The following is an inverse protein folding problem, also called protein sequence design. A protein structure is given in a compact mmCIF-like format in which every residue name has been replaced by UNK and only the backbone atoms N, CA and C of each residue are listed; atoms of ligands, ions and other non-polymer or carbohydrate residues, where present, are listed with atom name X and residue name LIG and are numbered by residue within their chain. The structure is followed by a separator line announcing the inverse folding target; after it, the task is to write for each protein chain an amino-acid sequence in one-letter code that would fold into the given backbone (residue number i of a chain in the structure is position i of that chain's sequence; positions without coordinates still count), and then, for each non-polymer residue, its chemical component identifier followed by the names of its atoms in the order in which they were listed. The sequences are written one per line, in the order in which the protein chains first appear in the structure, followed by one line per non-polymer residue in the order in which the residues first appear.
data_IF_807010170454
#
_entry.id   IF_807010170454
#
_cell.length_a   1.000
_cell.length_b   1.000
_cell.length_c   1.000
_cell.angle_alpha   90.00
_cell.angle_beta   90.00
_cell.angle_gamma   90.00
#
_symmetry.space_group_name_H-M   'P 1'
#
loop_
_entity.id
_entity.type
_entity.pdbx_description
1 polymer ?
#
# COMPACT_ATOMS: atom_id res chain seq x y z
N UNK A 1 -20.85 -0.43 -23.82
CA UNK A 1 -19.62 -0.74 -22.86
C UNK A 1 -19.28 -2.21 -23.11
N UNK A 2 -18.60 -2.94 -24.51
CA UNK A 2 -18.78 -4.22 -24.28
C UNK A 2 -18.12 -5.04 -23.15
N UNK A 3 -18.25 -5.87 -22.95
CA UNK A 3 -18.31 -6.90 -22.02
C UNK A 3 -16.64 -7.15 -21.88
N UNK A 4 -16.34 -6.71 -20.78
CA UNK A 4 -14.68 -7.02 -20.68
C UNK A 4 -14.58 -8.75 -20.28
N UNK A 5 -13.50 -9.00 -21.54
CA UNK A 5 -13.41 -10.59 -21.57
C UNK A 5 -12.74 -10.94 -20.77
N UNK A 6 -12.83 -11.78 -20.26
CA UNK A 6 -11.74 -11.91 -18.60
C UNK A 6 -11.67 -13.72 -18.61
N UNK A 7 -9.87 -13.34 -18.39
CA UNK A 7 -8.98 -14.62 -18.49
C UNK A 7 -8.18 -14.55 -17.04
N UNK A 8 -8.54 -16.07 -16.35
CA UNK A 8 -8.18 -16.09 -15.45
C UNK A 8 -7.46 -17.53 -15.05
N UNK A 9 -7.27 -17.67 -16.11
CA UNK A 9 -7.00 -19.31 -16.27
C UNK A 9 -6.08 -20.23 -15.23
N UNK A 10 -5.09 -19.43 -15.26
CA UNK A 10 -4.28 -19.68 -13.57
C UNK A 10 -4.92 -20.45 -12.71
N UNK A 11 -6.10 -18.94 -12.06
CA UNK A 11 -6.56 -19.68 -10.88
C UNK A 11 -7.81 -20.18 -10.84
N UNK A 12 -7.86 -20.96 -11.70
CA UNK A 12 -9.23 -21.46 -12.07
C UNK A 12 -8.39 -22.77 -11.89
N UNK A 13 -6.96 -23.13 -12.27
CA UNK A 13 -6.30 -24.28 -12.31
C UNK A 13 -5.55 -24.51 -10.83
N UNK A 14 -5.72 -23.13 -10.25
CA UNK A 14 -5.08 -23.34 -8.58
C UNK A 14 -6.06 -23.58 -7.86
N UNK A 15 -7.09 -23.17 -8.16
CA UNK A 15 -8.48 -23.34 -7.40
C UNK A 15 -8.84 -25.21 -7.57
N UNK A 16 -8.95 -25.66 -9.08
CA UNK A 16 -9.47 -27.38 -9.22
C UNK A 16 -8.05 -28.16 -8.52
N UNK A 17 -6.51 -27.65 -8.46
CA UNK A 17 -5.44 -28.54 -7.75
C UNK A 17 -5.46 -28.35 -6.39
N UNK A 18 -5.84 -27.18 -5.78
CA UNK A 18 -6.19 -26.86 -4.41
C UNK A 18 -7.53 -27.93 -3.76
N UNK A 19 -8.52 -27.87 -4.73
CA UNK A 19 -9.74 -29.55 -4.18
C UNK A 19 -9.27 -30.50 -5.21
N UNK A 20 -7.86 -30.80 -5.55
CA UNK A 20 -7.95 -32.37 -5.95
C UNK A 20 -8.16 -32.50 -6.92
N UNK A 21 -8.75 -32.24 -7.66
CA UNK A 21 -10.02 -32.33 -9.07
C UNK A 21 -9.36 -32.86 -9.84
N UNK A 22 -9.79 -33.62 -10.43
CA UNK A 22 -9.32 -33.91 -11.85
C UNK A 22 -10.18 -32.79 -13.31
N UNK A 23 -9.13 -32.31 -14.33
CA UNK A 23 -9.85 -32.02 -15.83
C UNK A 23 -11.22 -32.04 -15.52
N UNK A 24 -11.54 -33.44 -15.97
CA UNK A 24 -12.82 -34.17 -16.18
C UNK A 24 -13.82 -33.90 -15.10
N UNK A 25 -13.42 -33.91 -13.73
CA UNK A 25 -14.37 -33.93 -12.74
C UNK A 25 -14.65 -32.40 -12.47
N UNK A 26 -13.37 -31.76 -12.55
CA UNK A 26 -14.25 -30.04 -12.07
C UNK A 26 -14.72 -29.37 -13.45
N UNK A 27 -14.85 -30.04 -14.84
CA UNK A 27 -15.71 -29.31 -15.97
C UNK A 27 -17.03 -29.74 -15.45
N UNK A 28 -17.09 -31.18 -14.85
CA UNK A 28 -18.83 -31.48 -14.72
C UNK A 28 -19.49 -30.77 -13.81
N UNK A 29 -18.44 -30.65 -13.00
CA UNK A 29 -18.87 -29.74 -11.76
C UNK A 29 -19.35 -28.08 -12.34
N UNK A 30 -18.88 -27.74 -13.17
CA UNK A 30 -19.22 -26.08 -13.48
C UNK A 30 -19.68 -26.44 -14.25
N UNK A 31 -20.54 -27.43 -14.69
CA UNK A 31 -21.37 -27.60 -16.33
C UNK A 31 -20.78 -27.36 -17.44
N UNK A 32 -19.52 -27.62 -17.75
CA UNK A 32 -18.75 -27.30 -19.28
C UNK A 32 -17.62 -28.32 -19.64
N UNK A 33 -17.35 -27.92 -20.82
CA UNK A 33 -16.49 -29.16 -21.21
C UNK A 33 -15.25 -29.21 -20.89
N UNK A 34 -14.65 -30.26 -20.45
CA UNK A 34 -13.37 -30.52 -20.90
C UNK A 34 -12.18 -29.66 -21.36
N UNK A 35 -12.99 -29.47 -22.95
CA UNK A 35 -12.54 -28.89 -23.64
C UNK A 35 -12.41 -27.21 -23.54
N UNK A 36 -13.52 -26.92 -23.02
CA UNK A 36 -13.10 -25.43 -22.72
C UNK A 36 -12.72 -25.09 -21.29
N UNK A 37 -12.66 -26.23 -20.40
CA UNK A 37 -12.22 -25.59 -19.31
C UNK A 37 -10.41 -25.67 -19.46
N UNK A 38 -10.01 -26.58 -20.37
CA UNK A 38 -8.13 -26.76 -20.50
C UNK A 38 -8.07 -25.38 -21.59
N UNK A 39 -8.78 -24.96 -22.57
CA UNK A 39 -9.01 -23.51 -23.15
C UNK A 39 -8.74 -22.37 -22.07
N UNK A 40 -10.01 -22.11 -21.52
CA UNK A 40 -10.07 -21.30 -19.82
C UNK A 40 -8.72 -21.43 -18.54
N UNK A 41 -8.18 -22.45 -18.37
CA UNK A 41 -6.94 -22.62 -17.38
C UNK A 41 -5.70 -22.65 -18.33
N UNK A 42 -5.60 -22.51 -19.75
CA UNK A 42 -4.69 -21.94 -20.57
C UNK A 42 -4.91 -20.68 -20.88
N UNK A 43 -5.71 -19.90 -20.48
CA UNK A 43 -6.29 -18.64 -20.70
C UNK A 43 -6.24 -18.37 -22.85
N UNK A 44 -6.61 -19.12 -23.47
CA UNK A 44 -6.98 -19.26 -24.78
C UNK A 44 -8.12 -18.99 -24.95
N UNK A 45 -9.28 -19.21 -23.84
CA UNK A 45 -10.65 -18.56 -24.22
C UNK A 45 -10.78 -17.78 -22.76
N UNK A 46 -11.91 -16.58 -23.07
CA UNK A 46 -12.73 -15.86 -21.66
C UNK A 46 -13.29 -16.58 -20.99
N UNK A 47 -13.35 -16.58 -19.37
CA UNK A 47 -14.08 -17.43 -18.65
C UNK A 47 -15.61 -16.22 -18.71
N UNK A 48 -16.78 -16.90 -18.66
CA UNK A 48 -17.92 -16.56 -19.14
C UNK A 48 -18.55 -16.15 -17.48
N UNK A 49 -19.65 -15.51 -17.51
CA UNK A 49 -20.28 -14.99 -16.19
C UNK A 49 -20.78 -16.39 -15.24
N UNK A 50 -21.54 -17.23 -16.22
CA UNK A 50 -22.12 -18.57 -15.55
C UNK A 50 -20.97 -19.37 -15.37
N UNK A 51 -20.00 -19.39 -15.86
CA UNK A 51 -19.04 -19.87 -15.19
C UNK A 51 -18.01 -19.97 -13.69
N UNK A 52 -18.11 -18.27 -14.08
CA UNK A 52 -17.81 -17.24 -12.30
C UNK A 52 -19.00 -17.93 -11.31
N UNK A 53 -20.24 -17.83 -11.98
CA UNK A 53 -20.77 -18.28 -10.77
C UNK A 53 -20.65 -19.57 -10.30
N UNK A 54 -20.63 -20.24 -11.27
CA UNK A 54 -20.86 -21.75 -10.54
C UNK A 54 -19.45 -22.29 -10.26
N UNK A 55 -18.40 -21.23 -10.08
CA UNK A 55 -17.36 -21.39 -9.57
C UNK A 55 -17.45 -20.93 -7.88
N UNK A 56 -17.80 -19.73 -7.84
CA UNK A 56 -18.54 -19.03 -6.58
C UNK A 56 -19.58 -20.01 -5.90
N UNK A 57 -20.46 -20.98 -6.20
CA UNK A 57 -21.38 -21.60 -5.87
C UNK A 57 -20.62 -22.75 -5.13
N UNK A 58 -19.91 -23.75 -6.13
CA UNK A 58 -19.34 -24.92 -6.15
C UNK A 58 -18.25 -25.10 -5.04
N UNK A 59 -17.67 -23.93 -5.13
CA UNK A 59 -16.30 -23.49 -4.13
C UNK A 59 -16.14 -22.75 -3.57
N UNK A 60 -17.18 -22.08 -3.01
CA UNK A 60 -17.00 -21.06 -1.86
C UNK A 60 -16.36 -19.96 -2.11
N UNK A 61 -16.05 -19.10 -3.68
CA UNK A 61 -15.18 -18.51 -3.53
C UNK A 61 -15.85 -17.03 -3.94
N UNK A 62 -14.99 -16.29 -3.55
CA UNK A 62 -15.63 -14.66 -3.29
C UNK A 62 -15.23 -14.51 -4.87
N UNK A 63 -16.11 -13.94 -5.84
CA UNK A 63 -15.99 -13.74 -7.05
C UNK A 63 -15.02 -12.37 -6.96
N UNK A 64 -15.68 -11.63 -5.93
CA UNK A 64 -14.61 -9.99 -5.68
C UNK A 64 -13.50 -10.65 -5.56
N UNK A 65 -12.83 -11.60 -5.10
CA UNK A 65 -11.49 -12.16 -4.35
C UNK A 65 -10.47 -12.68 -5.48
N UNK A 66 -11.72 -12.91 -7.32
CA UNK A 66 -10.98 -13.69 -8.55
C UNK A 66 -10.20 -12.17 -8.82
N UNK A 67 -9.41 -11.21 -8.14
CA UNK A 67 -9.23 -10.01 -8.57
C UNK A 67 -8.73 -9.58 -9.91
N UNK A 68 -9.64 -8.71 -10.41
CA UNK A 68 -8.66 -7.97 -11.67
C UNK A 68 -8.04 -7.18 -11.26
N UNK A 69 -7.02 -6.58 -9.75
CA UNK A 69 -6.50 -6.30 -9.86
C UNK A 69 -4.97 -6.28 -9.76
N UNK A 70 -4.66 -7.71 -9.29
CA UNK A 70 -3.39 -8.43 -9.52
C UNK A 70 -2.89 -8.28 -10.64
N UNK A 71 -3.38 -8.74 -11.95
CA UNK A 71 -3.09 -8.14 -12.90
C UNK A 71 -2.68 -7.15 -13.76
N UNK A 72 -3.37 -6.01 -13.09
CA UNK A 72 -3.13 -4.59 -13.70
C UNK A 72 -2.24 -4.26 -12.35
N UNK A 73 -2.04 -4.51 -11.38
CA UNK A 73 -1.08 -4.15 -10.75
C UNK A 73 0.59 -5.04 -11.28
N UNK A 74 0.42 -5.92 -11.45
CA UNK A 74 1.63 -6.25 -12.17
C UNK A 74 1.41 -6.17 -13.65
N UNK A 75 1.05 -5.83 -14.05
CA UNK A 75 1.35 -4.97 -15.60
C UNK A 75 1.84 -3.61 -15.42
N UNK A 76 1.90 -2.57 -14.53
CA UNK A 76 1.43 -1.26 -14.16
C UNK A 76 3.00 -1.89 -13.59
N UNK A 77 3.44 -2.91 -12.65
CA UNK A 77 5.00 -2.60 -12.27
C UNK A 77 5.91 -3.22 -13.65
N UNK A 78 5.57 -3.85 -14.15
CA UNK A 78 6.25 -4.32 -16.04
C UNK A 78 6.35 -3.06 -16.54
N UNK A 79 5.54 -2.46 -16.72
CA UNK A 79 5.55 -1.22 -17.21
C UNK A 79 6.22 -0.32 -16.76
N UNK A 80 6.29 -0.20 -15.53
CA UNK A 80 7.42 1.00 -14.78
C UNK A 80 8.90 0.48 -15.13
N UNK A 81 9.20 -0.82 -14.78
CA UNK A 81 10.19 -1.61 -14.94
C UNK A 81 10.93 -1.38 -16.97
N UNK A 82 10.09 -1.55 -17.44
CA UNK A 82 10.50 -1.28 -18.87
C UNK A 82 10.63 0.00 -19.20
N UNK A 83 10.03 1.26 -18.37
CA UNK A 83 10.45 2.35 -18.66
C UNK A 83 11.87 3.08 -18.88
N UNK A 84 12.60 1.66 -17.90
CA UNK A 84 14.08 2.38 -17.74
C UNK A 84 14.79 2.49 -18.94
N UNK A 85 15.74 3.33 -19.06
CA UNK A 85 16.78 3.34 -20.61
C UNK A 85 17.62 2.33 -20.35
N UNK A 86 17.97 1.08 -19.90
CA UNK A 86 18.38 -0.17 -20.10
C UNK A 86 17.65 -0.97 -21.06
N UNK A 87 16.29 -0.66 -21.02
CA UNK A 87 15.19 -1.49 -22.01
C UNK A 87 15.12 -0.61 -23.21
N UNK A 88 15.29 0.84 -23.71
CA UNK A 88 15.63 1.62 -24.55
C UNK A 88 15.22 0.56 -26.00
N UNK A 89 15.72 -0.05 -25.97
CA UNK A 89 16.34 -1.09 -27.52
C UNK A 89 14.92 -2.37 -27.60
N UNK A 90 14.23 -2.50 -26.46
CA UNK A 90 13.22 -3.44 -26.72
C UNK A 90 12.16 -2.43 -25.87
N UNK A 91 11.08 -2.34 -26.67
CA UNK A 91 9.91 -1.58 -25.72
C UNK A 91 8.48 -2.69 -26.50
N UNK A 92 8.47 -3.62 -26.12
CA UNK A 92 7.11 -4.06 -25.66
C UNK A 92 5.76 -3.37 -25.82
N UNK A 93 4.74 -3.52 -26.74
CA UNK A 93 3.59 -2.72 -26.79
C UNK A 93 2.58 -3.45 -25.65
N UNK A 94 1.89 -2.21 -25.32
CA UNK A 94 0.75 -2.31 -23.92
C UNK A 94 0.54 -3.68 -24.27
N UNK A 95 -0.42 -4.57 -25.27
CA UNK A 95 -0.63 -5.64 -25.54
C UNK A 95 0.59 -6.56 -25.53
N UNK A 96 1.44 -6.60 -25.74
CA UNK A 96 2.65 -7.55 -25.33
C UNK A 96 2.72 -7.57 -23.89
N UNK A 97 2.86 -6.56 -23.38
CA UNK A 97 3.33 -6.70 -21.69
C UNK A 97 2.03 -7.20 -20.85
N UNK A 98 0.90 -6.79 -21.53
CA UNK A 98 -0.99 -7.52 -20.86
C UNK A 98 -0.49 -9.12 -21.20
N UNK A 99 -0.03 -9.56 -22.33
CA UNK A 99 -0.01 -10.86 -22.57
C UNK A 99 0.92 -12.17 -21.56
N UNK A 100 2.43 -10.83 -21.44
CA UNK A 100 3.15 -11.66 -20.27
C UNK A 100 2.44 -11.75 -19.11
N UNK A 101 1.78 -10.19 -18.50
CA UNK A 101 1.32 -10.86 -17.32
C UNK A 101 -0.04 -11.97 -16.87
N UNK A 102 -0.85 -11.87 -17.66
CA UNK A 102 -1.78 -12.80 -18.04
C UNK A 102 -1.06 -14.55 -18.34
N UNK A 103 -0.42 -14.50 -19.14
CA UNK A 103 0.02 -16.14 -19.76
C UNK A 103 1.21 -16.32 -18.72
N UNK A 104 2.24 -15.55 -18.34
CA UNK A 104 3.41 -15.87 -17.44
C UNK A 104 4.14 -14.62 -16.98
N UNK A 105 3.30 -14.98 -15.76
CA UNK A 105 3.19 -13.91 -14.18
C UNK A 105 4.51 -14.01 -13.98
N UNK A 106 4.77 -15.43 -13.58
CA UNK A 106 6.41 -15.89 -13.09
C UNK A 106 7.69 -15.11 -14.02
N UNK A 107 7.32 -15.48 -15.28
CA UNK A 107 8.83 -14.33 -16.11
C UNK A 107 8.13 -12.67 -15.84
N UNK A 108 7.19 -12.12 -15.85
CA UNK A 108 6.90 -10.64 -15.16
C UNK A 108 7.38 -10.38 -13.74
N UNK A 109 7.21 -11.17 -13.04
CA UNK A 109 8.09 -11.04 -11.49
C UNK A 109 9.81 -11.38 -11.47
N UNK A 110 10.16 -12.00 -12.63
CA UNK A 110 11.40 -12.18 -13.14
C UNK A 110 12.43 -10.79 -13.35
N UNK A 111 11.29 -10.69 -14.29
CA UNK A 111 11.93 -9.19 -14.98
C UNK A 111 12.01 -8.15 -14.06
N UNK A 112 10.80 -7.91 -12.92
CA UNK A 112 10.79 -7.04 -11.86
C UNK A 112 12.28 -7.25 -11.08
N UNK A 113 12.30 -8.48 -10.52
CA UNK A 113 13.44 -8.62 -9.79
C UNK A 113 14.55 -8.27 -10.74
N UNK A 114 14.72 -9.07 -11.70
CA UNK A 114 16.44 -8.42 -12.41
C UNK A 114 16.41 -6.80 -12.31
N UNK A 115 15.01 -5.83 -12.70
CA UNK A 115 15.46 -4.45 -12.79
C UNK A 115 15.92 -3.96 -11.70
N UNK A 116 15.11 -4.42 -10.62
CA UNK A 116 15.06 -4.08 -9.28
C UNK A 116 16.61 -4.09 -8.69
N UNK A 117 16.88 -5.45 -9.22
CA UNK A 117 18.73 -5.76 -9.23
C UNK A 117 19.81 -4.85 -9.74
N UNK A 118 19.29 -4.64 -11.03
CA UNK A 118 20.01 -3.94 -12.03
C UNK A 118 20.10 -2.09 -11.65
N UNK A 119 19.21 -1.77 -10.58
CA UNK A 119 18.55 -0.45 -10.53
C UNK A 119 19.68 -0.08 -9.28
N UNK A 120 19.52 -1.76 -8.36
CA UNK A 120 20.02 -0.80 -6.69
C UNK A 120 21.80 -0.94 -6.99
N UNK A 121 22.55 -2.17 -8.04
CA UNK A 121 23.56 -1.89 -8.78
C UNK A 121 24.25 -0.26 -9.28
N UNK A 122 23.39 0.18 -9.85
CA UNK A 122 23.34 1.07 -10.61
C UNK A 122 23.46 2.19 -9.41
N UNK A 123 22.76 2.38 -8.77
CA UNK A 123 22.55 3.15 -7.19
C UNK A 123 23.53 3.32 -6.46
N UNK A 124 24.35 2.08 -6.34
CA UNK A 124 25.53 1.75 -5.73
C UNK A 124 26.99 2.31 -6.14
N UNK A 125 26.87 2.26 -7.48
CA UNK A 125 28.01 2.50 -8.09
C UNK A 125 27.85 4.09 -8.26
N UNK A 126 26.84 4.75 -8.72
CA UNK A 126 26.92 6.35 -8.17
C UNK A 126 27.39 6.71 -6.92
N UNK A 127 26.58 6.08 -5.89
CA UNK A 127 27.39 6.49 -4.64
C UNK A 127 28.43 6.41 -4.20
N UNK A 128 29.51 5.26 -4.60
CA UNK A 128 30.91 4.77 -5.16
C UNK A 128 31.63 5.78 -5.97
N UNK A 129 30.92 6.15 -7.21
CA UNK A 129 31.77 7.53 -7.63
C UNK A 129 32.12 8.88 -6.71
N UNK A 130 30.71 8.73 -6.00
CA UNK A 130 30.93 10.27 -4.73
C UNK A 130 31.50 9.45 -3.57
N UNK A 131 32.52 8.92 -3.21
CA UNK A 131 33.02 7.82 -2.61
C UNK A 131 34.54 7.44 -2.91
N UNK A 132 35.22 8.19 -3.66
CA UNK A 132 36.28 7.87 -4.40
C UNK A 132 37.08 6.95 -3.18
N UNK A 133 37.39 5.66 -3.53
CA UNK A 133 38.41 4.60 -3.32
C UNK A 133 38.48 3.53 -2.53
N UNK A 134 36.94 2.47 -2.57
CA UNK A 134 37.21 1.74 -1.48
C UNK A 134 36.20 0.76 -2.49
N UNK A 135 36.69 -0.91 -2.40
CA UNK A 135 36.52 -1.86 -4.00
C UNK A 135 34.51 -2.39 -3.76
N UNK A 136 34.15 -2.88 -4.37
CA UNK A 136 32.55 -2.99 -4.34
C UNK A 136 32.59 -4.32 -3.91
N UNK A 137 31.32 -4.06 -2.40
CA UNK A 137 30.85 -4.83 -1.91
C UNK A 137 29.82 -5.33 -2.82
N UNK A 138 28.92 -6.91 -3.03
CA UNK A 138 28.26 -7.52 -3.78
C UNK A 138 26.78 -6.80 -3.12
N UNK A 139 26.26 -6.32 -4.05
CA UNK A 139 24.99 -5.31 -3.31
C UNK A 139 23.64 -6.35 -3.25
N UNK A 140 23.68 -6.23 -1.90
CA UNK A 140 22.23 -6.74 -1.44
C UNK A 140 21.13 -6.12 -1.55
N UNK A 141 19.73 -6.26 -1.70
CA UNK A 141 19.05 -5.68 -2.00
C UNK A 141 18.45 -5.02 -0.92
N UNK A 142 18.44 -3.43 -0.61
CA UNK A 142 17.41 -3.14 0.46
C UNK A 142 16.70 -3.64 1.01
N UNK A 143 16.93 -3.95 2.02
CA UNK A 143 16.10 -4.64 3.50
C UNK A 143 14.61 -4.40 3.60
N UNK A 144 14.37 -3.11 3.51
CA UNK A 144 13.28 -2.15 3.38
C UNK A 144 13.00 -2.46 2.47
N UNK A 145 13.14 -2.56 1.07
CA UNK A 145 12.34 -2.44 0.15
C UNK A 145 11.86 -3.85 -0.28
N UNK A 146 12.53 -4.79 0.08
CA UNK A 146 11.76 -6.20 -0.06
C UNK A 146 11.07 -6.18 0.83
N UNK A 147 10.91 -6.00 2.39
CA UNK A 147 9.58 -5.72 3.29
C UNK A 147 8.49 -4.97 2.73
N UNK A 148 8.81 -3.86 2.10
CA UNK A 148 7.76 -3.01 1.57
C UNK A 148 7.29 -3.63 0.36
N UNK A 149 7.50 -4.46 -0.15
CA UNK A 149 7.33 -5.50 -0.72
C UNK A 149 6.41 -6.17 -0.59
N UNK A 150 6.30 -7.03 0.52
CA UNK A 150 5.99 -8.23 0.57
C UNK A 150 4.34 -7.27 1.30
N UNK A 151 4.66 -6.52 2.15
CA UNK A 151 3.27 -5.71 2.65
C UNK A 151 2.57 -5.28 0.83
N UNK A 152 3.13 -5.08 0.48
CA UNK A 152 2.22 -4.41 -1.12
C UNK A 152 1.63 -5.97 -1.21
N UNK A 153 2.04 -6.55 -1.70
CA UNK A 153 1.85 -7.94 -1.91
C UNK A 153 0.33 -8.96 -1.53
N UNK A 154 0.43 -8.52 -0.55
CA UNK A 154 -0.77 -9.19 0.68
C UNK A 154 -2.06 -8.60 0.61
N UNK A 155 -1.66 -6.91 0.52
CA UNK A 155 -2.83 -6.41 0.33
C UNK A 155 -2.84 -5.21 1.55
N UNK A 156 -1.64 -5.05 1.91
CA UNK A 156 -1.60 -4.92 3.39
C UNK A 156 -2.31 -5.47 4.54
N UNK A 157 -3.01 -6.30 4.29
CA UNK A 157 -4.01 -7.44 5.19
C UNK A 157 -3.75 -8.53 6.11
N UNK A 158 -3.15 -8.83 7.43
CA UNK A 158 -2.61 -9.87 7.40
C UNK A 158 -3.38 -10.84 8.16
N UNK A 159 -4.55 -11.52 8.02
CA UNK A 159 -4.97 -11.85 8.45
C UNK A 159 -5.42 -12.64 9.80
N UNK A 160 -4.28 -13.52 9.98
CA UNK A 160 -3.96 -14.06 11.45
C UNK A 160 -4.03 -13.37 12.45
N UNK A 161 -3.00 -11.92 11.97
CA UNK A 161 -2.62 -10.79 13.42
C UNK A 161 -3.89 -9.55 13.01
N UNK A 162 -4.61 -10.00 12.07
CA UNK A 162 -6.09 -8.85 12.37
C UNK A 162 -6.88 -10.20 13.70
N UNK A 163 -7.21 -11.19 13.47
CA UNK A 163 -8.14 -11.74 13.90
C UNK A 163 -7.52 -11.76 15.37
N UNK A 164 -6.58 -12.00 15.87
CA UNK A 164 -5.90 -12.09 16.77
C UNK A 164 -6.00 -10.34 17.99
N UNK A 165 -5.74 -9.44 17.09
CA UNK A 165 -6.37 -8.27 17.75
C UNK A 165 -7.36 -7.88 18.27
N UNK A 166 -8.61 -8.41 17.11
CA UNK A 166 -9.71 -7.97 17.11
C UNK A 166 -10.49 -8.58 18.83
N UNK A 167 -9.86 -10.34 18.89
CA UNK A 167 -9.88 -10.90 20.05
C UNK A 167 -9.24 -10.33 20.90
N UNK A 168 -7.78 -9.83 21.34
CA UNK A 168 -7.76 -9.11 22.31
C UNK A 168 -8.52 -7.46 22.79
N UNK A 169 -8.86 -6.66 21.04
CA UNK A 169 -9.59 -6.17 21.79
C UNK A 169 -11.00 -6.13 22.03
N UNK A 170 -11.40 -7.36 22.09
CA UNK A 170 -12.71 -7.65 22.77
C UNK A 170 -13.15 -8.10 23.95
N UNK A 171 -11.65 -8.69 24.46
CA UNK A 171 -11.40 -9.21 25.77
C UNK A 171 -10.73 -8.17 26.70
N UNK A 172 -10.54 -7.13 26.16
CA UNK A 172 -10.00 -5.83 26.49
C UNK A 172 -11.49 -5.16 26.44
N UNK A 173 -12.46 -5.14 25.98
CA UNK A 173 -13.30 -3.78 25.71
C UNK A 173 -13.17 -2.78 25.38
N UNK A 174 -12.08 -2.71 24.36
CA UNK A 174 -11.86 -1.95 24.09
C UNK A 174 -12.75 -0.59 23.33
N UNK A 175 -13.88 -0.91 22.57
CA UNK A 175 -14.17 -0.11 22.22
C UNK A 175 -15.52 0.94 23.25
N UNK A 176 -15.52 -0.15 24.49
CA UNK A 176 -16.23 0.08 25.65
C UNK A 176 -15.39 0.76 26.49
N UNK A 177 -14.22 1.12 26.45
CA UNK A 177 -13.17 1.43 27.85
C UNK A 177 -12.36 2.73 26.79
N UNK A 178 -11.67 3.78 27.81
CA UNK A 178 -10.50 4.43 27.53
C UNK A 178 -8.92 3.15 27.35
N UNK A 179 -8.82 3.43 26.12
CA UNK A 179 -7.68 2.80 25.65
C UNK A 179 -6.35 3.10 26.09
N UNK A 180 -5.78 3.75 26.78
CA UNK A 180 -4.99 4.67 27.62
C UNK A 180 -4.89 4.32 29.05
N UNK A 181 -6.42 3.77 29.62
CA UNK A 181 -6.34 2.91 30.67
C UNK A 181 -6.51 1.57 30.62
N UNK A 182 -6.85 0.67 29.54
CA UNK A 182 -7.62 -0.69 29.59
C UNK A 182 -6.07 -1.25 28.97
N UNK A 183 -5.21 -0.48 28.32
CA UNK A 183 -3.78 -1.00 27.91
C UNK A 183 -2.61 -1.03 28.57
N UNK A 184 -2.49 -0.05 29.25
CA UNK A 184 -1.50 -0.17 30.87
C UNK A 184 -1.91 -1.23 32.26
N UNK A 185 -3.38 -1.03 31.88
CA UNK A 185 -4.05 -2.44 32.83
C UNK A 185 -3.47 -3.65 32.32
N UNK A 186 -3.81 -3.73 31.47
CA UNK A 186 -3.61 -5.03 30.93
C UNK A 186 -2.00 -5.52 31.01
N UNK A 187 -0.95 -4.67 30.77
CA UNK A 187 0.34 -4.64 30.23
C UNK A 187 0.90 -5.22 32.06
N UNK A 188 0.21 -4.55 33.16
CA UNK A 188 0.64 -4.84 34.24
C UNK A 188 -0.12 -5.95 34.80
N UNK A 189 -1.26 -6.40 34.32
CA UNK A 189 -2.11 -7.63 35.10
C UNK A 189 -1.14 -8.79 34.21
N UNK A 190 -1.62 -9.01 33.13
CA UNK A 190 -1.17 -9.98 32.35
C UNK A 190 0.62 -10.53 32.20
N UNK A 191 1.11 -9.10 32.35
CA UNK A 191 2.69 -9.11 32.11
C UNK A 191 3.76 -8.60 33.02
N UNK A 192 2.65 -8.10 34.32
CA UNK A 192 3.53 -7.89 35.02
C UNK A 192 4.56 -6.36 34.74
N UNK A 193 4.31 -5.88 33.74
CA UNK A 193 4.82 -4.95 33.18
C UNK A 193 4.28 -3.28 33.14
N UNK A 194 5.36 -2.78 34.20
CA UNK A 194 4.71 -1.05 34.79
C UNK A 194 5.40 -0.44 33.68
N UNK A 195 4.11 0.57 33.23
CA UNK A 195 4.49 1.93 32.53
C UNK A 195 5.34 3.16 33.19
N UNK A 196 6.41 3.40 32.57
CA UNK A 196 7.02 4.90 33.09
C UNK A 196 7.74 5.30 31.94
N UNK A 197 7.85 6.75 32.23
CA UNK A 197 8.19 7.81 31.50
C UNK A 197 10.11 7.33 31.53
N UNK A 198 10.00 7.51 29.76
CA UNK A 198 11.75 7.58 29.69
C UNK A 198 12.12 9.04 30.07
N UNK A 199 13.89 8.99 30.30
CA UNK A 199 14.30 10.23 30.88
C UNK A 199 13.87 10.99 29.60
N UNK A 200 14.03 12.62 29.58
CA UNK A 200 13.70 13.74 28.98
C UNK A 200 14.91 13.86 28.12
N UNK A 201 16.04 13.27 28.17
CA UNK A 201 16.77 12.73 26.93
C UNK A 201 17.03 11.64 26.01
N UNK A 202 16.46 11.02 26.31
CA UNK A 202 16.42 9.43 26.17
C UNK A 202 15.26 10.06 24.32
N UNK A 203 15.98 10.20 23.34
CA UNK A 203 15.25 10.39 22.03
C UNK A 203 14.77 9.17 21.63
N UNK A 204 14.04 8.72 22.21
CA UNK A 204 13.08 6.93 22.22
C UNK A 204 11.93 7.25 22.09
N UNK A 205 10.61 6.56 21.44
CA UNK A 205 9.75 6.82 21.38
C UNK A 205 9.45 5.88 22.40
N UNK A 206 10.24 4.47 22.46
CA UNK A 206 9.73 3.09 23.68
C UNK A 206 11.32 2.91 23.94
N UNK A 207 11.37 2.21 25.29
CA UNK A 207 12.33 1.66 25.54
C UNK A 207 12.00 0.51 26.55
N UNK A 208 12.15 -0.82 26.26
CA UNK A 208 11.66 -2.17 27.69
C UNK A 208 12.76 -2.51 28.12
N UNK A 209 12.65 -2.62 29.32
CA UNK A 209 14.00 -3.17 30.11
C UNK A 209 12.88 -4.62 30.63
N UNK A 210 13.82 -5.50 29.78
CA UNK A 210 13.29 -7.05 29.69
C UNK A 210 13.36 -7.39 32.10
N UNK A 211 14.56 -7.17 32.20
CA UNK A 211 14.82 -7.41 33.91
C UNK A 211 14.21 -6.97 34.77
N UNK A 212 13.75 -5.64 34.69
CA UNK A 212 12.65 -4.72 35.68
C UNK A 212 11.25 -5.09 35.45
N UNK A 213 11.42 -5.60 34.11
CA UNK A 213 9.75 -5.34 33.17
C UNK A 213 9.08 -4.16 33.39
N UNK A 214 9.79 -3.43 32.99
CA UNK A 214 9.44 -1.74 33.00
C UNK A 214 9.38 -1.56 31.38
N UNK A 215 8.30 -0.39 31.00
CA UNK A 215 7.80 -0.17 29.67
C UNK A 215 8.45 1.17 30.02
N UNK A 216 9.24 2.14 29.17
CA UNK A 216 9.87 3.56 29.39
C UNK A 216 8.97 4.02 27.85
N UNK A 217 8.02 5.10 28.09
CA UNK A 217 7.42 5.83 26.70
C UNK A 217 7.74 7.45 27.08
N UNK A 218 7.96 7.64 26.23
CA UNK A 218 8.44 9.06 25.79
C UNK A 218 7.00 10.07 26.17
N UNK A 219 7.78 11.12 27.02
CA UNK A 219 6.97 11.49 27.95
C UNK A 219 5.91 13.17 27.34
N UNK A 220 6.70 13.26 26.07
CA UNK A 220 5.89 14.13 24.74
C UNK A 220 5.65 14.02 23.77
N UNK A 221 5.31 12.33 23.76
CA UNK A 221 4.55 11.66 22.72
C UNK A 221 2.95 11.84 22.83
N UNK A 222 2.64 12.48 21.79
CA UNK A 222 0.52 12.09 22.32
C UNK A 222 0.15 10.99 22.72
N UNK A 223 -0.67 11.39 23.09
CA UNK A 223 -1.39 9.76 23.51
C UNK A 223 -1.57 8.90 22.63
N UNK A 224 -2.18 9.24 21.91
CA UNK A 224 -2.36 8.18 20.60
C UNK A 224 -1.05 7.56 20.23
N UNK A 225 0.37 8.54 20.32
CA UNK A 225 1.50 7.42 20.09
C UNK A 225 1.95 6.54 21.04
N UNK A 226 1.43 6.70 22.11
CA UNK A 226 1.98 6.18 23.35
C UNK A 226 0.90 4.91 23.61
N UNK A 227 -0.57 4.76 23.53
CA UNK A 227 -1.03 3.35 23.53
C UNK A 227 -0.51 2.66 21.94
N UNK A 228 -0.31 3.33 20.56
CA UNK A 228 -0.13 2.23 19.80
C UNK A 228 1.32 1.83 20.41
N UNK A 229 2.32 2.38 20.78
CA UNK A 229 3.91 1.96 21.75
C UNK A 229 3.56 0.81 22.55
N UNK A 230 2.62 0.85 23.60
CA UNK A 230 1.77 -0.03 24.50
C UNK A 230 1.37 -1.31 23.32
N UNK A 231 0.13 -0.96 22.64
CA UNK A 231 -0.03 -2.38 21.99
C UNK A 231 0.86 -2.79 20.69
N UNK A 232 2.15 -2.04 20.53
CA UNK A 232 3.11 -2.45 19.94
C UNK A 232 3.93 -3.60 20.93
N UNK A 233 4.06 -3.07 22.10
CA UNK A 233 4.96 -3.78 23.22
C UNK A 233 3.97 -5.15 23.81
N UNK A 234 2.46 -5.34 23.43
CA UNK A 234 2.06 -6.36 23.55
C UNK A 234 1.58 -6.99 22.66
N UNK A 235 2.39 -6.72 21.02
CA UNK A 235 2.55 -7.78 19.68
C UNK A 235 3.91 -8.41 20.61
N UNK A 236 5.11 -7.88 20.95
CA UNK A 236 6.25 -8.32 21.32
C UNK A 236 6.24 -9.43 22.03
N UNK A 237 5.33 -9.42 23.05
CA UNK A 237 5.37 -10.42 24.21
C UNK A 237 4.17 -11.27 23.76
N UNK A 238 3.53 -11.26 23.17
CA UNK A 238 2.47 -12.15 22.75
C UNK A 238 2.38 -12.86 21.22
N UNK A 239 2.72 -12.30 20.84
CA UNK A 239 2.96 -12.54 18.57
C UNK A 239 4.02 -13.17 18.48
N UNK A 240 5.20 -13.13 19.23
CA UNK A 240 6.57 -13.53 18.33
C UNK A 240 6.43 -14.73 17.76
N UNK A 241 5.52 -15.67 18.10
CA UNK A 241 5.47 -17.16 17.15
C UNK A 241 4.84 -16.81 16.20
N UNK A 242 3.93 -16.22 16.05
CA UNK A 242 3.14 -15.89 14.95
C UNK A 242 3.67 -15.01 13.98
N UNK A 243 4.40 -13.87 14.41
CA UNK A 243 5.08 -12.62 13.41
C UNK A 243 6.15 -13.38 12.85
N UNK A 244 7.32 -14.17 13.94
CA UNK A 244 8.24 -14.76 13.06
C UNK A 244 7.53 -15.93 12.20
N UNK A 245 6.76 -16.62 12.02
CA UNK A 245 6.29 -17.99 11.34
C UNK A 245 5.60 -17.28 10.04
N UNK A 246 5.02 -15.80 9.97
CA UNK A 246 4.58 -15.14 8.99
C UNK A 246 5.98 -14.57 8.28
N UNK A 247 6.80 -14.17 9.11
CA UNK A 247 8.19 -13.45 8.77
C UNK A 247 8.68 -14.69 7.83
N UNK A 248 9.00 -15.57 8.22
CA UNK A 248 10.01 -16.73 7.58
C UNK A 248 8.85 -17.29 6.22
N UNK A 249 7.73 -16.42 5.82
CA UNK A 249 6.81 -17.21 5.25
C UNK A 249 7.48 -16.48 3.44
N UNK A 250 7.42 -15.48 4.05
CA UNK A 250 8.02 -14.25 3.17
C UNK A 250 9.27 -14.69 2.06
N UNK A 251 9.52 -15.48 2.86
CA UNK A 251 11.00 -15.61 2.02
C UNK A 251 12.17 -15.01 1.62
N UNK A 252 12.41 -14.19 2.84
CA UNK A 252 12.70 -12.76 2.27
C UNK A 252 14.92 -13.26 2.45
N UNK A 253 15.49 -12.68 1.60
CA UNK A 253 16.67 -12.62 1.17
C UNK A 253 18.30 -12.40 1.93
N UNK A 254 17.51 -11.49 3.15
CA UNK A 254 18.59 -11.07 4.62
C UNK A 254 17.59 -11.38 5.58
N UNK A 255 18.76 -11.70 6.77
CA UNK A 255 17.96 -11.64 8.08
C UNK A 255 17.43 -10.33 8.78
N UNK A 256 18.34 -9.32 8.25
CA UNK A 256 17.72 -7.57 8.12
C UNK A 256 16.42 -7.69 7.86
N UNK A 257 15.70 -8.27 6.73
CA UNK A 257 14.68 -8.32 6.02
C UNK A 257 13.63 -9.26 6.95
N UNK A 258 13.96 -9.81 7.35
CA UNK A 258 12.95 -10.71 8.24
C UNK A 258 13.00 -9.89 9.72
N UNK A 259 14.09 -9.23 10.15
CA UNK A 259 13.54 -8.33 11.43
C UNK A 259 12.78 -6.94 11.18
N UNK A 260 13.14 -6.58 9.85
CA UNK A 260 12.27 -5.12 9.69
C UNK A 260 10.61 -5.99 9.81
N UNK A 261 10.39 -6.69 8.84
CA UNK A 261 9.19 -7.52 8.64
C UNK A 261 8.34 -7.65 10.02
N UNK A 262 9.25 -8.34 11.00
CA UNK A 262 8.98 -8.56 12.34
C UNK A 262 8.32 -7.34 13.17
N UNK A 263 8.90 -6.39 12.69
CA UNK A 263 8.97 -4.85 13.20
C UNK A 263 7.64 -4.55 12.74
N UNK A 264 7.34 -4.48 11.26
CA UNK A 264 6.23 -4.46 10.33
C UNK A 264 4.78 -5.11 10.63
N UNK A 265 5.31 -6.15 11.10
CA UNK A 265 3.67 -7.64 11.59
C UNK A 265 3.63 -6.92 12.78
N UNK A 266 4.26 -6.33 14.08
CA UNK A 266 4.16 -5.68 15.11
C UNK A 266 3.45 -4.21 15.27
N UNK A 267 3.84 -3.48 14.48
CA UNK A 267 2.92 -2.27 13.58
C UNK A 267 1.51 -2.52 13.40
N UNK A 268 1.53 -3.99 12.49
CA UNK A 268 0.32 -4.05 11.85
C UNK A 268 -0.69 -4.58 12.93
N UNK A 269 -0.19 -5.64 13.94
CA UNK A 269 -0.95 -5.90 15.18
C UNK A 269 -1.57 -4.77 16.08
N UNK A 270 -0.35 -3.63 16.60
CA UNK A 270 -0.64 -2.66 17.11
C UNK A 270 -1.70 -1.92 16.26
N UNK A 271 -1.32 -1.06 15.36
CA UNK A 271 -2.56 -0.50 14.67
C UNK A 271 -4.04 -1.34 14.58
N UNK A 272 -3.82 -2.43 14.30
CA UNK A 272 -4.83 -3.49 14.74
C UNK A 272 -5.91 -3.56 15.78
N UNK A 273 -4.93 -3.51 17.15
CA UNK A 273 -5.61 -3.91 18.16
C UNK A 273 -6.25 -2.06 18.76
N UNK A 274 -5.67 -1.32 18.33
CA UNK A 274 -6.34 0.25 18.36
C UNK A 274 -7.18 0.20 17.52
N UNK A 275 -7.35 -0.09 16.88
CA UNK A 275 -8.58 0.48 15.92
C UNK A 275 -9.30 -1.53 15.18
N UNK A 276 -9.90 -2.22 16.22
CA UNK A 276 -10.66 -3.01 16.10
C UNK A 276 -11.32 -3.96 14.16
N UNK A 277 -11.15 -4.66 13.65
CA UNK A 277 -11.42 -4.45 11.79
C UNK A 277 -13.42 -4.07 12.35
N UNK A 278 -14.10 -5.12 12.66
CA UNK A 278 -15.48 -5.18 12.73
C UNK A 278 -16.18 -3.09 13.15
N UNK A 279 -15.64 -3.07 14.15
CA UNK A 279 -15.52 -2.01 14.93
C UNK A 279 -15.66 -1.01 14.18
N UNK A 280 -13.89 -0.76 13.28
CA UNK A 280 -13.55 0.26 13.13
C UNK A 280 -14.59 0.31 11.46
N UNK A 281 -14.57 -1.15 10.55
CA UNK A 281 -15.38 -0.88 9.33
C UNK A 281 -16.58 0.02 9.47
N UNK A 282 -17.46 -0.53 10.57
CA UNK A 282 -18.90 -0.07 10.96
C UNK A 282 -18.90 1.23 11.24
N UNK A 283 -17.61 1.81 11.89
CA UNK A 283 -17.75 3.35 12.20
C UNK A 283 -17.24 3.92 10.93
N UNK A 284 -15.89 3.41 10.41
CA UNK A 284 -15.93 4.23 8.46
C UNK A 284 -17.00 3.95 8.02
N UNK A 285 -17.66 3.49 7.84
CA UNK A 285 -19.18 3.53 7.22
C UNK A 285 -20.17 4.08 7.33
N UNK A 286 -20.44 3.84 8.70
CA UNK A 286 -21.29 5.25 9.56
C UNK A 286 -21.24 6.49 9.40
N UNK A 287 -19.46 7.13 9.66
CA UNK A 287 -19.38 8.15 9.64
C UNK A 287 -18.51 8.95 7.80
N UNK A 288 -18.88 8.04 7.15
CA UNK A 288 -18.68 8.44 5.70
C UNK A 288 -16.88 8.40 5.48
N UNK A 289 -15.92 7.48 6.40
CA UNK A 289 -14.89 7.69 6.69
C UNK A 289 -14.30 9.10 6.61
N UNK A 290 -14.80 9.73 7.51
CA UNK A 290 -14.16 11.02 8.06
C UNK A 290 -13.01 10.75 9.22
N UNK A 291 -11.89 11.11 8.32
CA UNK A 291 -10.84 10.33 9.28
C UNK A 291 -10.62 11.84 10.89
N UNK A 292 -11.25 12.80 10.66
CA UNK A 292 -11.45 13.54 12.36
C UNK A 292 -12.24 13.02 12.76
N UNK A 293 -13.49 12.69 12.44
CA UNK A 293 -14.76 11.59 13.61
C UNK A 293 -13.75 10.34 14.40
N UNK A 294 -13.35 9.74 13.25
CA UNK A 294 -12.88 8.51 13.24
C UNK A 294 -11.81 8.34 14.18
N UNK A 295 -10.92 9.42 13.99
CA UNK A 295 -9.44 9.50 15.05
C UNK A 295 -9.93 9.67 16.32
N UNK A 296 -11.16 10.79 16.47
CA UNK A 296 -11.74 11.19 17.80
C UNK A 296 -12.35 9.72 18.40
N UNK A 297 -13.16 9.48 17.54
CA UNK A 297 -13.96 8.15 18.09
C UNK A 297 -13.14 7.25 18.82
N UNK A 298 -12.16 6.79 17.99
CA UNK A 298 -11.48 5.95 18.25
C UNK A 298 -9.86 6.27 19.41
N UNK A 299 -9.89 7.70 19.80
CA UNK A 299 -8.51 7.69 19.91
C UNK A 299 -7.51 7.63 19.61
N UNK A 300 -7.38 8.23 18.31
CA UNK A 300 -6.44 7.46 17.24
C UNK A 300 -5.50 8.53 16.68
N UNK A 301 -4.43 8.77 15.91
CA UNK A 301 -3.83 9.91 14.63
C UNK A 301 -4.71 9.41 13.66
N UNK A 302 -4.52 10.86 12.58
CA UNK A 302 -5.31 10.79 11.56
C UNK A 302 -4.62 9.49 10.46
N UNK A 303 -2.57 9.56 11.26
CA UNK A 303 -2.13 9.35 10.20
C UNK A 303 -2.51 7.42 10.49
N UNK A 304 -2.64 6.75 11.82
CA UNK A 304 -3.40 5.68 12.00
C UNK A 304 -4.68 5.33 11.68
N UNK A 305 -5.24 6.16 11.91
CA UNK A 305 -7.06 6.23 10.88
C UNK A 305 -7.08 5.71 9.58
N UNK A 306 -5.95 6.68 8.62
CA UNK A 306 -5.61 6.28 7.72
C UNK A 306 -5.33 5.36 7.16
N UNK A 307 -3.97 4.76 7.39
CA UNK A 307 -3.44 3.95 7.36
C UNK A 307 -4.15 2.45 7.78
N UNK A 308 -5.45 2.43 8.53
CA UNK A 308 -5.76 1.27 9.14
C UNK A 308 -7.02 1.07 8.04
N UNK A 309 -7.60 1.86 7.44
CA UNK A 309 -8.48 2.06 6.35
C UNK A 309 -7.92 1.45 4.90
N UNK A 310 -6.45 1.50 4.80
CA UNK A 310 -6.16 0.61 3.64
C UNK A 310 -5.75 -0.46 4.24
N UNK A 311 -6.29 -0.72 5.04
CA UNK A 311 -5.46 -2.44 5.49
C UNK A 311 -7.13 -3.12 6.22
N UNK A 312 -8.02 -3.07 5.28
CA UNK A 312 -9.68 -2.94 5.46
C UNK A 312 -10.30 -4.14 4.05
N UNK A 313 -9.01 -5.19 3.88
CA UNK A 313 -9.45 -5.81 3.16
C UNK A 313 -9.39 -7.46 3.49
N UNK A 314 -9.96 -7.59 4.50
CA UNK A 314 -10.76 -9.44 4.83
C UNK A 314 -11.50 -9.67 3.95
N UNK A 315 -11.17 -10.65 3.24
CA UNK A 315 -12.45 -11.50 2.40
C UNK A 315 -13.64 -11.68 3.34
N UNK A 316 -15.00 -11.51 2.18
CA UNK A 316 -16.47 -10.93 2.46
C UNK A 316 -16.69 -10.06 3.13
N UNK A 317 -15.92 -8.96 3.81
CA UNK A 317 -16.09 -8.02 4.83
C UNK A 317 -15.07 -6.87 4.24
N UNK A 318 -14.30 -6.75 3.36
CA UNK A 318 -13.80 -5.41 2.50
C UNK A 318 -14.31 -4.60 2.67
N UNK A 319 -13.61 -3.31 3.07
CA UNK A 319 -13.77 -1.85 2.97
C UNK A 319 -13.87 -1.40 1.78
N UNK A 320 -13.54 -0.20 1.63
CA UNK A 320 -13.31 0.52 0.42
C UNK A 320 -12.08 0.22 -0.07
N UNK A 321 -11.65 -0.25 -1.27
CA UNK A 321 -10.56 0.15 -1.82
C UNK A 321 -9.57 1.51 -1.89
N UNK A 322 -8.59 1.80 -0.68
CA UNK A 322 -8.22 3.46 -0.64
C UNK A 322 -6.49 3.14 -1.47
N UNK A 323 -6.12 3.99 -1.44
CA UNK A 323 -4.42 4.21 -1.41
C UNK A 323 -4.17 4.99 -0.35
N UNK A 324 -3.18 5.08 0.22
CA UNK A 324 -2.07 5.42 1.44
C UNK A 324 -0.81 5.93 0.91
N UNK A 325 -0.75 6.86 1.28
CA UNK A 325 0.83 7.76 1.08
C UNK A 325 1.20 8.35 2.53
N UNK A 326 2.24 8.72 2.46
CA UNK A 326 3.04 9.25 3.52
C UNK A 326 4.48 9.96 2.41
N UNK A 327 4.16 11.47 2.83
CA UNK A 327 5.23 12.41 1.60
C UNK A 327 5.78 13.38 2.52
N UNK A 328 7.05 13.05 2.88
CA UNK A 328 8.13 14.28 3.27
C UNK A 328 8.07 15.19 2.49
N UNK A 329 8.53 16.45 3.25
CA UNK A 329 8.86 18.07 2.27
C UNK A 329 9.65 18.04 0.91
N UNK A 330 10.57 16.48 1.13
CA UNK A 330 11.22 16.88 -0.33
C UNK A 330 10.45 16.09 -1.10
N UNK A 331 9.13 15.28 -1.26
CA UNK A 331 8.30 14.76 -2.00
C UNK A 331 8.35 13.19 -2.34
N UNK A 332 9.79 12.74 -1.40
CA UNK A 332 9.89 11.51 -0.87
C UNK A 332 8.55 10.91 -0.28
N UNK A 333 8.57 9.66 -1.42
CA UNK A 333 7.61 8.91 -0.25
C UNK A 333 7.78 7.67 0.60
N UNK A 334 7.94 8.44 1.86
CA UNK A 334 8.42 7.22 2.92
C UNK A 334 7.15 6.05 3.36
N UNK A 335 6.21 6.33 3.42
CA UNK A 335 5.44 5.48 3.43
C UNK A 335 4.36 4.56 2.44
N UNK A 336 3.95 3.89 2.03
CA UNK A 336 2.73 3.33 0.60
C UNK A 336 2.04 1.76 1.04
N UNK A 337 0.62 2.38 0.64
CA UNK A 337 -0.20 1.70 0.51
C UNK A 337 -1.14 1.12 -0.43
N UNK A 338 -1.92 0.64 -1.34
CA UNK A 338 -2.64 1.01 -1.95
C UNK A 338 -3.55 -0.77 -2.15
N UNK A 339 -4.42 -0.21 -2.35
CA UNK A 339 -5.88 -1.86 -2.74
C UNK A 339 -6.59 -1.13 -3.27
N UNK A 340 -6.45 0.16 -3.77
CA UNK A 340 -6.85 0.92 -5.07
C UNK A 340 -5.69 0.35 -6.09
N UNK A 341 -6.53 1.09 -7.31
CA UNK A 341 -5.62 0.78 -8.79
C UNK A 341 -4.34 1.92 -9.32
N UNK A 342 -4.76 2.64 -8.16
CA UNK A 342 -3.30 3.89 -8.14
C UNK A 342 -2.29 3.27 -7.32
N UNK A 343 -1.32 2.97 -8.33
CA UNK A 343 0.24 2.41 -7.78
C UNK A 343 1.06 3.55 -7.76
N UNK A 344 1.41 3.81 -6.78
CA UNK A 344 2.71 4.75 -6.63
C UNK A 344 4.59 4.20 -7.10
N UNK A 345 4.84 5.13 -8.02
CA UNK A 345 6.41 5.37 -8.61
C UNK A 345 7.02 4.25 -7.68
N UNK A 346 7.62 3.23 -7.81
CA UNK A 346 8.85 2.89 -7.06
C UNK A 346 9.89 3.90 -6.18
N UNK A 347 10.50 4.80 -7.57
CA UNK A 347 11.57 5.35 -7.57
C UNK A 347 10.76 6.88 -8.31
N UNK A 348 11.75 8.13 -7.78
CA UNK A 348 11.13 9.45 -8.00
C UNK A 348 9.87 9.81 -7.06
N UNK A 349 10.02 11.10 -6.87
CA UNK A 349 9.46 12.26 -6.35
C UNK A 349 7.41 11.58 -6.46
N UNK A 350 6.72 12.19 -5.86
CA UNK A 350 5.33 12.27 -6.18
C UNK A 350 4.96 13.76 -7.36
N UNK A 351 4.03 13.17 -8.12
CA UNK A 351 3.65 13.88 -9.26
C UNK A 351 3.38 15.61 -8.52
N UNK A 352 4.05 16.58 -9.06
CA UNK A 352 4.05 17.70 -8.43
C UNK A 352 2.29 18.02 -7.86
N UNK A 353 1.70 17.91 -8.97
CA UNK A 353 0.09 18.80 -9.26
C UNK A 353 -0.30 17.89 -7.88
N UNK A 354 -0.06 16.82 -7.60
CA UNK A 354 -0.70 15.93 -6.44
C UNK A 354 -0.76 16.58 -5.47
N UNK A 355 -2.40 16.77 -5.01
CA UNK A 355 -2.28 17.67 -3.53
C UNK A 355 -1.42 17.46 -2.29
N UNK A 356 -1.02 16.84 -2.12
CA UNK A 356 -0.04 16.06 -0.89
C UNK A 356 0.91 17.23 -0.46
N UNK A 357 1.53 17.92 -2.14
CA UNK A 357 2.39 18.90 -2.02
C UNK A 357 1.71 20.40 -1.32
N UNK A 358 0.67 20.82 -1.45
CA UNK A 358 -0.12 21.66 -1.26
C UNK A 358 -0.43 21.74 0.40
N UNK A 359 -0.67 20.44 0.91
CA UNK A 359 -0.82 19.99 1.95
C UNK A 359 0.41 20.97 3.25
N UNK A 360 1.52 20.39 2.91
CA UNK A 360 2.31 21.67 3.75
C UNK A 360 2.23 23.33 3.70
N UNK A 361 1.40 23.71 2.76
CA UNK A 361 1.18 25.51 2.58
C UNK A 361 0.05 25.60 3.79
N UNK A 362 -0.76 24.38 3.97
CA UNK A 362 -2.29 24.50 4.72
C UNK A 362 -2.23 23.58 5.88
N UNK A 363 -1.11 23.75 6.95
CA UNK A 363 -1.17 23.26 8.45
C UNK A 363 -2.49 22.58 8.84
N UNK A 364 -2.76 21.97 9.17
CA UNK A 364 -4.28 21.52 9.76
C UNK A 364 -5.78 21.41 9.17
N UNK A 365 -5.14 21.34 8.08
CA UNK A 365 -6.55 21.08 7.05
C UNK A 365 -6.42 20.07 6.21
N UNK A 366 -7.51 19.24 6.03
CA UNK A 366 -7.78 18.36 4.51
C UNK A 366 -7.92 18.79 3.39
N UNK A 367 -6.87 18.78 2.78
CA UNK A 367 -7.68 19.40 1.37
C UNK A 367 -7.83 17.85 0.39
N UNK A 368 -8.74 18.57 -0.60
CA UNK A 368 -9.53 17.40 -1.33
C UNK A 368 -9.20 17.81 -3.05
N UNK A 369 -8.86 16.47 -3.74
CA UNK A 369 -8.68 16.79 -5.30
C UNK A 369 -9.64 15.48 -5.94
N UNK A 370 -10.02 16.12 -7.28
CA UNK A 370 -10.45 15.48 -8.33
C UNK A 370 -9.10 14.67 -9.07
N UNK A 371 -8.68 14.00 -9.16
CA UNK A 371 -6.81 13.22 -10.13
C UNK A 371 -7.88 12.78 -11.40
N UNK A 372 -7.33 12.98 -12.17
CA UNK A 372 -7.76 11.53 -13.04
C UNK A 372 -5.91 11.08 -13.54
N UNK A 373 -5.33 10.35 -14.02
CA UNK A 373 -4.19 9.87 -14.32
C UNK A 373 -3.88 9.71 -15.44
N UNK A 374 -3.25 9.48 -16.51
CA UNK A 374 -2.70 9.50 -17.62
C UNK A 374 -3.62 7.86 -18.48
N UNK A 375 -4.09 7.30 -17.73
CA UNK A 375 -5.01 5.99 -18.30
C UNK A 375 -6.45 6.63 -18.36
N UNK A 376 -6.67 7.96 -17.88
CA UNK A 376 -7.90 8.13 -17.94
C UNK A 376 -8.88 7.42 -16.22
N UNK A 377 -7.90 6.34 -15.47
CA UNK A 377 -8.28 6.49 -14.62
C UNK A 377 -8.81 7.74 -13.18
N UNK A 378 -9.95 8.05 -12.54
CA UNK A 378 -10.31 8.64 -11.38
C UNK A 378 -10.27 8.63 -9.96
N UNK A 379 -10.09 9.95 -9.61
CA UNK A 379 -9.71 9.70 -8.15
C UNK A 379 -10.54 10.46 -6.89
N UNK A 380 -10.59 10.63 -6.15
CA UNK A 380 -10.94 11.21 -4.72
C UNK A 380 -9.59 11.11 -3.96
N UNK A 381 -8.82 12.16 -3.89
CA UNK A 381 -7.72 12.30 -3.27
C UNK A 381 -7.70 13.32 -1.92
N UNK A 382 -7.26 12.79 -1.05
CA UNK A 382 -7.18 13.96 0.49
C UNK A 382 -5.78 13.62 1.05
N UNK A 383 -5.71 14.77 1.20
CA UNK A 383 -4.29 15.15 1.65
C UNK A 383 -4.54 15.95 2.92
N UNK A 384 -3.52 15.38 4.13
CA UNK A 384 -3.42 16.56 5.56
C UNK A 384 -2.12 16.43 5.87
N UNK A 385 -1.68 17.99 6.35
CA UNK A 385 -0.12 17.80 7.13
C UNK A 385 0.02 17.25 8.48
N UNK A 386 1.24 16.49 8.70
CA UNK A 386 0.98 16.14 9.81
C UNK A 386 2.88 16.19 10.15
N UNK A 387 2.49 17.52 11.79
CA UNK A 387 3.73 17.58 12.46
C UNK A 387 4.31 16.25 13.61
N UNK A 388 4.79 16.00 13.73
CA UNK A 388 5.68 15.22 14.62
C UNK A 388 7.10 15.70 15.38
N UNK A 389 6.39 16.21 16.84
CA UNK A 389 7.53 16.67 17.84
C UNK A 389 7.39 15.68 18.74
N UNK A 390 8.76 15.32 19.33
CA UNK A 390 8.93 14.56 20.43
C UNK A 390 9.61 15.37 21.25
N UNK A 391 9.75 16.03 22.00
CA UNK A 391 10.49 17.50 23.07
C UNK A 391 9.95 18.65 22.68
N UNK A 392 10.42 19.44 23.15
CA UNK A 392 10.78 20.45 23.63
C UNK A 392 10.84 21.63 22.62
N UNK A 393 10.67 23.06 22.87
CA UNK A 393 10.87 24.17 21.72
C UNK A 393 12.26 24.35 20.65
N UNK A 394 13.42 23.38 21.15
CA UNK A 394 14.63 22.93 20.54
C UNK A 394 14.47 22.09 19.50
N UNK A 395 13.12 20.90 19.97
CA UNK A 395 13.58 19.60 19.26
C UNK A 395 12.75 19.12 17.77
N UNK A 396 14.01 18.70 17.36
CA UNK A 396 13.64 18.37 16.08
C UNK A 396 11.79 18.29 15.42
N UNK A 397 11.67 18.90 14.53
CA UNK A 397 10.14 18.88 14.09
C UNK A 397 10.35 17.80 12.93
N UNK A 398 9.10 16.80 12.79
CA UNK A 398 9.11 15.58 11.23
C UNK A 398 7.94 16.66 11.09
N UNK A 399 7.59 16.79 9.79
CA UNK A 399 7.09 16.77 9.12
C UNK A 399 6.19 16.27 8.18
N UNK A 400 5.52 15.33 7.78
CA UNK A 400 4.90 14.37 6.59
C UNK A 400 3.73 15.50 5.75
N UNK A 401 3.57 15.06 4.91
CA UNK A 401 1.68 15.02 4.05
C UNK A 401 1.24 13.44 4.49
N UNK A 402 -0.06 13.02 4.87
CA UNK A 402 -0.63 11.92 4.82
C UNK A 402 -1.54 12.20 3.51
N UNK A 403 -1.70 11.35 2.66
CA UNK A 403 -2.60 11.08 1.69
C UNK A 403 -3.23 10.04 1.88
N UNK A 404 -4.52 9.82 1.34
CA UNK A 404 -5.45 8.89 0.85
C UNK A 404 -6.60 9.23 -0.16
N UNK A 405 -6.70 8.13 -0.61
CA UNK A 405 -7.77 8.45 -1.62
C UNK A 405 -8.34 7.13 -2.32
N UNK A 406 -9.88 6.88 -3.05
CA UNK A 406 -10.44 5.90 -3.54
C UNK A 406 -10.63 6.29 -4.98
N UNK A 407 -10.67 5.36 -5.88
CA UNK A 407 -11.70 5.57 -7.24
C UNK A 407 -12.74 6.06 -6.97
N UNK A 408 -13.11 7.35 -7.69
CA UNK A 408 -14.11 7.98 -7.77
C UNK A 408 -15.88 7.19 -7.83
N UNK A 409 -15.88 5.53 -8.24
CA UNK A 409 -16.98 5.09 -8.17
C UNK A 409 -17.40 4.92 -6.29
N UNK A 410 -16.13 4.95 -5.84
CA UNK A 410 -16.38 4.90 -4.32
C UNK A 410 -16.58 6.18 -3.58
N UNK A 411 -16.24 7.65 -4.51
CA UNK A 411 -16.20 8.60 -4.04
C UNK A 411 -17.14 9.24 -2.87
N UNK A 412 -18.69 8.62 -2.96
CA UNK A 412 -19.70 8.80 -2.48
C UNK A 412 -19.67 8.00 -1.00
N UNK A 413 -18.70 7.27 -0.47
CA UNK A 413 -18.80 6.68 0.73
C UNK A 413 -17.95 7.83 1.21
N UNK A 414 -17.21 8.82 0.90
CA UNK A 414 -16.27 9.63 1.53
C UNK A 414 -17.14 10.97 1.83
N UNK A 415 -17.06 11.46 3.02
CA UNK A 415 -17.76 12.96 3.26
C UNK A 415 -17.22 14.03 2.29
N UNK A 416 -15.59 13.64 1.99
CA UNK A 416 -15.27 13.98 1.32
C UNK A 416 -15.16 14.76 -0.16
N UNK A 417 -16.42 13.89 -0.40
CA UNK A 417 -16.93 14.34 -2.23
C UNK A 417 -17.68 15.14 -1.78
N UNK A 418 -18.51 15.37 -0.94
CA UNK A 418 -20.01 16.67 -0.64
C UNK A 418 -19.46 17.90 -1.23
N UNK A 419 -20.37 17.97 -2.26
CA UNK A 419 -20.43 19.51 -2.38
C UNK A 419 -19.44 19.14 -4.19
N UNK A 420 -18.55 18.56 -4.45
CA UNK A 420 -17.61 17.99 -5.50
C UNK A 420 -18.54 18.00 -6.93
N UNK A 421 -18.38 17.74 -8.05
CA UNK A 421 -18.73 17.44 -9.50
C UNK A 421 -17.73 16.17 -9.86
N UNK A 422 -18.27 15.12 -9.17
CA UNK A 422 -17.38 13.88 -9.46
C UNK A 422 -17.82 13.42 -11.32
N UNK A 423 -18.68 14.22 -11.58
CA UNK A 423 -19.53 13.60 -12.80
C UNK A 423 -18.45 14.71 -14.42
N UNK A 424 -18.62 15.72 -13.53
CA UNK A 424 -17.57 16.92 -14.81
C UNK A 424 -16.48 16.13 -15.08
N UNK A 425 -15.79 15.93 -15.97
CA UNK A 425 -14.63 15.89 -16.74
C UNK A 425 -13.34 16.13 -16.13
N UNK A 426 -14.12 18.13 -16.28
CA UNK A 426 -13.27 19.44 -16.10
C UNK A 426 -12.82 19.80 -14.70
N UNK A 427 -13.79 19.05 -13.74
CA UNK A 427 -13.09 19.30 -12.28
C UNK A 427 -12.57 18.00 -11.88
N UNK A 428 -11.48 17.49 -13.02
CA UNK A 428 -10.16 16.93 -12.32
C UNK A 428 -9.07 17.01 -12.89
N UNK A 429 -8.11 17.41 -11.66
CA UNK A 429 -6.64 17.90 -12.06
C UNK A 429 -6.35 16.36 -12.90
N UNK A 430 -4.95 17.07 -14.06
CA UNK A 430 -4.63 15.89 -15.09
C UNK A 430 -3.68 15.69 -13.81
N UNK A 431 -3.23 14.63 -13.07
CA UNK A 431 -1.84 13.88 -12.11
C UNK A 431 -1.54 13.03 -12.96
N UNK A 432 -0.35 12.68 -12.53
CA UNK A 432 0.46 11.93 -13.12
C UNK A 432 1.22 10.75 -11.20
N UNK A 433 1.68 9.41 -12.25
CA UNK A 433 2.87 8.61 -10.78
C UNK A 433 3.89 9.54 -10.44
N UNK A 434 4.16 9.74 -11.56
CA UNK A 434 6.03 10.43 -11.48
C UNK A 434 6.21 10.99 -12.70
N UNK A 435 7.39 12.31 -12.96
CA UNK A 435 6.85 12.82 -14.08
C UNK A 435 7.73 11.76 -15.16
N UNK A 436 8.97 10.47 -14.72
CA UNK A 436 9.85 9.82 -15.31
C UNK A 436 8.78 8.84 -16.10
N UNK A 437 7.79 8.63 -15.72
CA UNK A 437 6.89 7.55 -16.59
C UNK A 437 5.75 8.02 -16.93
N UNK A 438 5.16 9.50 -16.75
CA UNK A 438 3.86 10.13 -17.22
C UNK A 438 4.19 10.45 -18.46
N UNK A 439 3.10 9.56 -19.35
CA UNK A 439 3.28 10.00 -20.85
C UNK A 439 2.51 10.92 -21.42
N UNK A 440 1.84 11.84 -20.15
CA UNK A 440 0.91 13.35 -20.54
C UNK A 440 1.60 14.01 -21.43
N UNK A 441 1.41 14.35 -22.53
CA UNK A 441 1.91 15.45 -23.60
C UNK A 441 2.39 16.82 -22.53
N UNK A 442 0.85 17.25 -22.68
CA UNK A 442 0.74 18.78 -22.09
C UNK A 442 0.67 18.54 -21.08
N UNK A 443 1.75 18.70 -20.06
CA UNK A 443 1.89 18.90 -18.62
C UNK A 443 2.79 20.25 -18.00
N UNK A 444 2.03 21.53 -17.59
CA UNK A 444 2.63 22.65 -17.09
C UNK A 444 3.37 22.37 -16.31
N UNK A 445 3.14 21.22 -15.26
CA UNK A 445 4.18 21.14 -14.20
C UNK A 445 5.18 20.06 -14.13
N UNK A 446 5.80 19.67 -15.52
CA UNK A 446 6.83 18.42 -15.53
C UNK A 446 7.93 18.90 -15.05
N UNK A 447 8.05 18.37 -14.33
CA UNK A 447 9.95 18.19 -13.35
C UNK A 447 10.95 18.40 -14.54
N UNK A 448 10.36 16.73 -14.81
CA UNK A 448 11.48 16.09 -16.13
C UNK A 448 10.62 15.37 -17.30
N UNK A 449 11.56 14.78 -18.12
CA UNK A 449 10.78 14.40 -19.24
C UNK A 449 10.95 12.78 -18.77
N UNK A 450 9.48 12.41 -19.88
CA UNK A 450 9.47 11.11 -19.64
C UNK A 450 10.60 10.10 -19.82
N UNK A 451 11.30 9.06 -19.93
CA UNK A 451 12.09 8.21 -20.07
C UNK A 451 11.71 7.52 -21.77
N UNK A 452 10.61 7.27 -21.89
CA UNK A 452 10.22 6.40 -22.94
C UNK A 452 9.68 7.52 -24.23
N UNK A 453 10.03 8.78 -23.90
CA UNK A 453 9.46 9.66 -25.09
C UNK A 453 10.58 10.72 -25.70
N UNK A 454 10.50 10.75 -26.95
CA UNK A 454 11.14 11.62 -27.82
C UNK A 454 11.51 13.15 -27.22
N UNK A 455 12.28 13.76 -27.74
CA UNK A 455 12.36 15.02 -27.28
C UNK A 455 12.43 15.68 -28.74
N UNK A 456 11.02 16.69 -29.21
CA UNK A 456 11.62 17.63 -30.10
C UNK A 456 12.10 19.07 -29.78
N UNK A 457 12.91 19.73 -29.82
CA UNK A 457 13.10 21.08 -29.68
C UNK A 457 13.18 22.10 -30.71
N UNK A 458 12.29 22.78 -30.44
CA UNK A 458 11.77 24.23 -31.77
C UNK A 458 12.51 25.42 -31.19
N UNK A 459 13.55 25.60 -31.96
CA UNK A 459 14.51 26.90 -31.50
C UNK A 459 13.89 28.21 -31.90
N UNK A 460 12.84 27.87 -32.73
CA UNK A 460 12.06 29.46 -33.03
C UNK A 460 10.72 29.76 -32.20
N UNK A 461 10.42 28.53 -31.58
CA UNK A 461 9.00 28.52 -30.68
C UNK A 461 9.43 28.30 -29.30
N UNK A 462 9.18 28.89 -28.00
CA UNK A 462 9.71 29.13 -26.81
C UNK A 462 7.85 28.72 -26.47
N UNK A 463 7.61 27.25 -25.71
CA UNK A 463 6.72 26.73 -24.88
C UNK A 463 6.65 27.12 -23.51
N UNK A 464 6.14 26.72 -22.52
CA UNK A 464 6.52 26.46 -21.42
C UNK A 464 7.47 24.91 -21.03
N UNK A 465 7.43 24.22 -21.45
CA UNK A 465 8.64 23.62 -21.50
C UNK A 465 9.51 23.68 -23.10
N UNK A 466 11.07 23.52 -22.60
CA UNK A 466 11.92 24.24 -23.56
C UNK A 466 12.08 22.40 -24.88
N UNK A 467 10.99 21.67 -24.74
CA UNK A 467 11.15 20.85 -25.51
C UNK A 467 9.05 20.44 -25.63
N UNK A 468 9.12 19.48 -26.40
CA UNK A 468 7.82 19.08 -27.03
C UNK A 468 8.27 17.47 -27.26
N UNK A 469 7.51 16.17 -26.41
CA UNK A 469 7.50 15.44 -26.32
C UNK A 469 7.01 14.65 -27.85
N UNK A 470 7.09 13.54 -28.23
CA UNK A 470 6.90 13.12 -29.98
C UNK A 470 6.39 11.91 -29.64
#
# INVERSE_FOLDING_TARGET
MAPRKLYIGRKIREIREQHRATQSGFAERLGISTSYLNQSENNQRPVSAAVLLALAENYQIDIGAISLGDDDRLLSAVSEALADPVFDNYKPSLQEMKLITQNAPGLAHALIACHQAYRRNSEQLASLDNQLGRAPSTAEPAPYEEVRDFFHFIDNYVHELDIAAEKLAADLDIPGRDIGVALPQYMEDRHRVRIARAGAEEAVLRRFDAHTRVLYLNPYSPATTRNFQIAFQIAELEMESLVTAIARQADFRSAEAVEICKIGLRNYFAGALVLPYQTFLAAAKELRHDLELLASRFSASLEQVAHRLSTLQRSGQRGVPVFFARVDRAGNITKRHSAAKLQFARYGAACPLWNVHQAFETPGRIIRQLAETPDGARYLCIATELTKSEGGFKAPQRRYAIALGCEVAYAQDFVYADGLDITMRSAFDPIGVSCRICERAECVQRAIPPLNSRLAVDHDRRGILPYRLL
#
